data_IF_857337435506
#
_entry.id   IF_857337435506
#
_cell.length_a   1.000
_cell.length_b   1.000
_cell.length_c   1.000
_cell.angle_alpha   90.00
_cell.angle_beta   90.00
_cell.angle_gamma   90.00
#
_symmetry.space_group_name_H-M   'P 1'
#
loop_
_entity.id
_entity.type
_entity.pdbx_description
1 polymer ?
#
# COMPACT_ATOMS: atom_id res chain seq x y z
N UNK A 1 -16.81 15.82 -35.11
CA UNK A 1 -17.52 15.60 -34.10
C UNK A 1 -18.07 17.35 -33.43
N UNK A 2 -18.54 17.54 -32.81
CA UNK A 2 -19.23 18.47 -32.42
C UNK A 2 -18.16 18.98 -31.07
N UNK A 3 -17.78 19.69 -30.60
CA UNK A 3 -17.11 20.19 -29.28
C UNK A 3 -18.31 20.15 -28.16
N UNK A 4 -18.26 19.20 -26.96
CA UNK A 4 -19.19 18.83 -25.96
C UNK A 4 -19.32 20.45 -25.63
N UNK A 5 -20.93 20.66 -25.36
CA UNK A 5 -21.27 21.99 -24.73
C UNK A 5 -20.78 21.99 -23.51
N UNK A 6 -19.94 23.21 -22.82
CA UNK A 6 -19.21 23.14 -21.72
C UNK A 6 -19.96 23.72 -20.84
N UNK A 7 -21.42 24.03 -20.90
CA UNK A 7 -22.40 24.42 -20.22
C UNK A 7 -23.38 23.02 -20.08
N UNK A 8 -23.39 22.34 -20.88
CA UNK A 8 -24.04 20.57 -20.39
C UNK A 8 -23.47 19.48 -19.31
N UNK A 9 -21.76 19.67 -19.52
CA UNK A 9 -20.91 19.50 -18.81
C UNK A 9 -21.01 19.69 -17.59
N UNK A 10 -21.33 20.94 -16.78
CA UNK A 10 -21.21 21.45 -15.60
C UNK A 10 -22.35 21.33 -14.73
N UNK A 11 -23.64 21.21 -16.24
CA UNK A 11 -25.03 21.06 -15.56
C UNK A 11 -24.65 19.32 -14.92
N UNK A 12 -24.54 18.57 -15.61
CA UNK A 12 -23.78 17.07 -15.55
C UNK A 12 -23.63 17.05 -13.99
N UNK A 13 -22.35 17.64 -14.25
CA UNK A 13 -21.55 17.53 -12.48
C UNK A 13 -22.23 18.52 -11.32
N UNK A 14 -23.11 19.10 -12.00
CA UNK A 14 -24.12 20.25 -10.51
C UNK A 14 -25.42 18.84 -10.46
N UNK A 15 -25.85 18.40 -11.61
CA UNK A 15 -26.93 17.04 -11.42
C UNK A 15 -26.23 15.60 -10.57
N UNK A 16 -25.09 15.39 -10.52
CA UNK A 16 -25.00 14.31 -10.12
C UNK A 16 -24.66 14.85 -8.36
N UNK A 17 -24.22 15.53 -8.12
CA UNK A 17 -24.64 16.49 -6.90
C UNK A 17 -25.60 17.06 -6.27
N UNK A 18 -26.84 17.02 -6.99
CA UNK A 18 -27.85 17.42 -6.15
C UNK A 18 -28.97 16.38 -5.77
N UNK A 19 -29.21 16.49 -4.23
CA UNK A 19 -29.97 15.49 -3.62
C UNK A 19 -31.04 15.35 -3.89
N UNK A 20 -31.75 16.28 -4.67
CA UNK A 20 -33.40 15.95 -5.18
C UNK A 20 -33.84 15.38 -6.00
N UNK A 21 -33.11 14.20 -6.81
CA UNK A 21 -34.01 13.48 -7.95
C UNK A 21 -32.56 12.14 -8.33
N UNK A 22 -33.36 11.40 -7.88
CA UNK A 22 -32.40 10.03 -8.09
C UNK A 22 -32.56 9.36 -9.35
N UNK A 23 -31.51 9.98 -10.00
CA UNK A 23 -31.71 9.44 -11.58
C UNK A 23 -29.89 9.18 -11.98
N UNK A 24 -29.07 8.44 -11.00
CA UNK A 24 -28.38 8.17 -11.12
C UNK A 24 -28.44 6.71 -10.46
N UNK A 25 -27.63 5.68 -11.47
CA UNK A 25 -27.91 4.07 -10.99
C UNK A 25 -26.94 4.34 -9.98
N UNK A 26 -27.48 3.11 -8.94
CA UNK A 26 -26.53 2.96 -7.80
C UNK A 26 -25.39 2.47 -7.85
N UNK A 27 -24.40 1.42 -7.32
CA UNK A 27 -23.24 1.18 -7.14
C UNK A 27 -23.97 -0.52 -7.03
N UNK A 28 -23.20 -1.42 -7.37
CA UNK A 28 -23.65 -2.78 -7.25
C UNK A 28 -23.51 -3.17 -5.50
N UNK A 29 -23.04 -2.50 -5.02
CA UNK A 29 -22.97 -2.54 -3.64
C UNK A 29 -25.01 -2.18 -2.70
N UNK A 30 -25.56 -1.46 -3.79
CA UNK A 30 -26.65 -0.67 -3.40
C UNK A 30 -26.68 1.40 -2.98
N UNK A 31 -25.19 1.16 -3.13
CA UNK A 31 -24.84 2.70 -2.55
C UNK A 31 -25.42 3.86 -3.65
N UNK A 32 -25.57 5.05 -3.39
CA UNK A 32 -25.57 5.96 -4.40
C UNK A 32 -24.04 6.29 -4.61
N UNK A 33 -23.68 6.29 -5.58
CA UNK A 33 -22.04 6.96 -6.06
C UNK A 33 -21.83 8.06 -5.69
N UNK A 34 -22.74 9.19 -5.67
CA UNK A 34 -22.61 10.41 -5.39
C UNK A 34 -22.20 10.81 -3.55
N UNK A 35 -22.87 9.27 -2.84
CA UNK A 35 -22.98 9.95 -1.17
C UNK A 35 -21.35 9.03 -0.48
N UNK A 36 -21.08 7.98 -1.27
CA UNK A 36 -19.85 7.31 -0.61
C UNK A 36 -18.72 7.78 -0.32
N UNK A 37 -18.45 8.86 -1.06
CA UNK A 37 -17.32 9.72 -0.29
C UNK A 37 -17.98 10.98 0.84
N UNK A 38 -17.34 11.16 1.86
CA UNK A 38 -17.66 12.21 2.54
C UNK A 38 -18.10 13.77 2.40
N UNK A 39 -19.44 14.27 2.47
CA UNK A 39 -20.15 15.24 1.60
C UNK A 39 -18.30 16.92 1.55
N UNK A 40 -17.65 16.43 3.19
CA UNK A 40 -17.20 17.55 3.13
C UNK A 40 -15.79 17.44 2.65
N UNK A 41 -15.59 15.80 2.07
CA UNK A 41 -14.44 15.79 1.15
C UNK A 41 -14.67 16.18 -0.31
N UNK A 42 -15.61 15.77 -0.39
CA UNK A 42 -16.61 16.03 -1.73
C UNK A 42 -16.61 17.54 -2.05
N UNK A 43 -16.95 18.47 -1.13
CA UNK A 43 -16.66 20.18 -1.39
C UNK A 43 -15.32 20.25 -1.79
N UNK A 44 -14.03 19.50 -1.16
CA UNK A 44 -12.80 20.09 -0.93
C UNK A 44 -12.33 19.07 -2.39
N UNK A 45 -12.94 18.28 -3.09
CA UNK A 45 -12.52 17.80 -4.28
C UNK A 45 -13.37 18.59 -5.79
N UNK A 46 -14.64 19.22 -5.58
CA UNK A 46 -15.37 19.99 -6.05
C UNK A 46 -14.47 21.61 -6.59
N UNK A 47 -13.77 22.01 -5.62
CA UNK A 47 -13.00 23.67 -5.09
C UNK A 47 -11.54 23.03 -5.28
N UNK A 48 -11.38 21.83 -5.14
CA UNK A 48 -9.75 21.83 -6.14
C UNK A 48 -9.71 22.01 -7.23
N UNK A 49 -8.53 23.01 -8.00
CA UNK A 49 -7.80 23.30 -9.16
C UNK A 49 -7.91 22.50 -9.73
N UNK A 50 -7.05 21.29 -9.60
CA UNK A 50 -6.68 20.16 -9.73
C UNK A 50 -8.58 19.34 -10.72
N UNK A 51 -9.02 19.33 -9.61
CA UNK A 51 -10.33 18.90 -10.52
C UNK A 51 -11.17 19.95 -11.92
N UNK A 52 -11.37 20.84 -11.38
CA UNK A 52 -11.54 21.81 -11.67
C UNK A 52 -10.87 22.14 -13.43
N UNK A 53 -9.96 21.82 -13.65
CA UNK A 53 -8.99 22.28 -14.56
C UNK A 53 -8.52 20.86 -15.65
N UNK A 54 -8.58 19.44 -14.75
CA UNK A 54 -7.73 18.29 -15.41
C UNK A 54 -8.85 17.06 -15.26
N UNK A 55 -9.97 17.06 -14.16
CA UNK A 55 -11.37 16.03 -14.41
C UNK A 55 -12.59 16.71 -14.86
N UNK A 56 -12.13 17.99 -16.05
CA UNK A 56 -13.08 18.22 -16.46
C UNK A 56 -13.40 17.52 -18.00
N UNK A 57 -14.88 17.24 -18.26
CA UNK A 57 -15.23 16.76 -19.36
C UNK A 57 -14.06 15.77 -19.49
N UNK A 58 -13.76 14.49 -18.19
CA UNK A 58 -12.81 13.87 -18.41
C UNK A 58 -13.78 12.21 -18.98
N UNK A 59 -13.40 11.39 -20.05
CA UNK A 59 -13.77 10.06 -20.07
C UNK A 59 -13.03 9.39 -19.98
N UNK A 60 -12.87 8.25 -19.56
CA UNK A 60 -12.77 6.93 -18.91
C UNK A 60 -11.32 6.41 -19.54
N UNK A 61 -10.99 6.62 -20.85
CA UNK A 61 -9.40 6.85 -21.85
C UNK A 61 -8.35 7.46 -21.35
N UNK A 62 -9.27 9.00 -20.61
CA UNK A 62 -8.45 9.76 -20.30
C UNK A 62 -8.12 9.85 -18.55
N UNK A 63 -9.10 9.62 -17.89
CA UNK A 63 -8.49 8.65 -16.45
C UNK A 63 -7.11 8.18 -16.86
N UNK A 64 -6.82 7.13 -17.49
CA UNK A 64 -5.67 6.46 -17.83
C UNK A 64 -4.13 7.76 -18.01
N UNK A 65 -4.71 8.93 -18.82
CA UNK A 65 -4.17 9.70 -19.10
C UNK A 65 -3.48 10.81 -17.87
N UNK A 66 -4.81 11.10 -17.01
CA UNK A 66 -4.17 11.80 -15.75
C UNK A 66 -3.44 10.94 -14.86
N UNK A 67 -3.87 9.57 -14.59
CA UNK A 67 -3.30 8.89 -13.98
C UNK A 67 -1.88 8.70 -13.98
N UNK A 68 -1.17 8.79 -15.00
CA UNK A 68 -0.43 8.42 -15.84
C UNK A 68 1.07 9.94 -15.48
N UNK A 69 0.42 10.55 -15.87
CA UNK A 69 0.41 12.11 -15.94
C UNK A 69 0.71 12.59 -14.53
N UNK A 70 -0.22 12.70 -13.68
CA UNK A 70 -0.52 13.58 -12.58
C UNK A 70 -0.26 12.94 -11.11
N UNK A 71 -0.45 11.66 -11.42
CA UNK A 71 -0.65 10.63 -9.72
C UNK A 71 0.77 9.93 -9.66
N UNK A 72 1.73 11.10 -8.61
CA UNK A 72 2.77 10.17 -8.13
C UNK A 72 2.78 9.71 -6.48
N UNK A 73 1.72 9.79 -6.29
CA UNK A 73 1.15 9.46 -4.21
C UNK A 73 -0.20 8.78 -4.65
N UNK A 74 -0.57 7.67 -3.45
CA UNK A 74 -2.01 7.84 -3.32
C UNK A 74 -2.21 8.75 -2.32
N UNK A 75 -3.17 8.73 -1.83
CA UNK A 75 -3.99 9.53 -0.55
C UNK A 75 -4.98 10.35 -0.18
N UNK A 76 -5.46 11.02 0.56
CA UNK A 76 -6.90 11.34 0.86
C UNK A 76 -6.85 12.76 0.01
N UNK A 77 -6.96 13.64 1.50
CA UNK A 77 -6.12 15.12 1.79
C UNK A 77 -4.72 15.35 2.47
N UNK A 78 -4.60 16.33 2.45
CA UNK A 78 -3.25 16.25 2.78
C UNK A 78 -2.82 18.29 2.93
N UNK A 79 -1.80 18.51 4.05
CA UNK A 79 -1.47 19.98 4.45
C UNK A 79 -2.57 20.47 5.28
N UNK A 80 -2.23 21.72 6.15
CA UNK A 80 -3.54 22.33 6.71
C UNK A 80 -4.45 22.38 6.41
N UNK A 81 -4.38 22.52 4.87
CA UNK A 81 -5.55 23.44 4.16
C UNK A 81 -6.31 22.55 3.58
N UNK A 82 -5.91 20.98 4.15
CA UNK A 82 -6.82 19.95 3.77
C UNK A 82 -7.02 19.79 2.04
N UNK A 83 -6.12 19.82 1.33
CA UNK A 83 -6.16 19.74 -0.26
C UNK A 83 -6.29 18.45 -0.34
N UNK A 84 -7.23 17.67 -1.24
CA UNK A 84 -6.94 16.56 -1.89
C UNK A 84 -5.86 16.30 -3.06
N UNK A 85 -5.78 14.71 -2.93
CA UNK A 85 -4.40 14.38 -3.82
C UNK A 85 -5.36 14.38 -5.12
N UNK A 86 -4.18 14.30 -6.24
CA UNK A 86 -4.94 14.15 -7.69
C UNK A 86 -5.33 12.87 -7.72
N UNK A 87 -5.65 11.51 -7.12
CA UNK A 87 -5.29 10.15 -6.99
C UNK A 87 -7.25 10.20 -6.58
N UNK A 88 -7.45 11.34 -5.66
CA UNK A 88 -8.88 11.44 -4.71
C UNK A 88 -9.92 11.91 -5.63
N UNK A 89 -8.90 12.58 -6.22
CA UNK A 89 -9.91 13.80 -7.45
C UNK A 89 -10.19 13.03 -8.43
N UNK A 90 -9.22 11.93 -9.10
CA UNK A 90 -9.87 11.11 -10.24
C UNK A 90 -10.28 9.81 -9.53
N UNK A 91 -10.59 9.59 -8.75
CA UNK A 91 -11.40 8.82 -7.67
C UNK A 91 -12.94 8.61 -7.61
N UNK A 92 -13.18 10.33 -7.39
CA UNK A 92 -14.30 10.71 -7.18
C UNK A 92 -14.94 11.30 -8.76
N UNK A 93 -13.98 11.31 -9.54
CA UNK A 93 -14.46 11.46 -11.47
C UNK A 93 -14.61 10.08 -11.86
N UNK A 94 -14.40 8.52 -11.41
CA UNK A 94 -14.60 6.98 -11.48
C UNK A 94 -16.08 7.25 -11.22
N UNK A 95 -16.13 7.88 -9.91
CA UNK A 95 -17.94 7.79 -9.09
C UNK A 95 -18.90 8.37 -10.32
N UNK A 96 -18.26 9.40 -10.79
CA UNK A 96 -19.34 10.70 -11.39
C UNK A 96 -19.82 9.24 -13.14
N UNK A 97 -18.26 9.07 -13.44
CA UNK A 97 -18.15 8.04 -14.75
C UNK A 97 -19.33 6.41 -14.96
N UNK A 98 -19.23 5.83 -13.67
CA UNK A 98 -19.51 4.95 -13.29
C UNK A 98 -19.02 3.32 -14.21
N UNK A 99 -18.00 3.45 -14.36
CA UNK A 99 -17.29 2.55 -15.47
C UNK A 99 -17.54 1.37 -16.03
N UNK A 100 -17.46 0.74 -16.72
CA UNK A 100 -18.05 -1.26 -16.62
C UNK A 100 -16.87 -2.18 -16.24
N UNK A 101 -17.37 -2.76 -15.73
CA UNK A 101 -16.65 -3.97 -15.05
C UNK A 101 -15.65 -4.37 -16.34
N UNK A 102 -15.50 -4.71 -17.45
CA UNK A 102 -14.91 -4.81 -18.69
C UNK A 102 -13.61 -3.83 -18.62
N UNK A 103 -13.37 -2.49 -18.62
CA UNK A 103 -13.17 -1.27 -18.36
C UNK A 103 -12.19 -1.40 -16.83
N UNK A 104 -12.86 -1.88 -15.99
CA UNK A 104 -12.45 -2.26 -14.23
C UNK A 104 -11.39 -3.12 -14.68
N UNK A 105 -11.73 -4.48 -15.51
CA UNK A 105 -10.82 -5.28 -15.66
C UNK A 105 -9.32 -4.69 -16.95
N UNK A 106 -9.59 -4.16 -17.53
CA UNK A 106 -8.38 -3.46 -18.37
C UNK A 106 -7.84 -2.58 -17.86
N UNK A 107 -8.20 -1.51 -16.19
CA UNK A 107 -7.22 -0.81 -15.40
C UNK A 107 -6.56 -1.60 -14.68
N UNK A 108 -7.34 -3.01 -14.01
CA UNK A 108 -6.32 -3.70 -13.22
C UNK A 108 -5.52 -4.62 -13.68
N UNK A 109 -5.58 -5.37 -14.66
CA UNK A 109 -5.08 -6.04 -15.18
C UNK A 109 -3.74 -5.72 -16.60
N UNK A 110 -4.06 -5.28 -17.53
CA UNK A 110 -2.74 -4.20 -18.83
C UNK A 110 -2.43 -2.80 -18.36
N UNK A 111 -3.27 -2.12 -18.01
CA UNK A 111 -3.15 -0.65 -17.29
C UNK A 111 -2.31 -0.74 -16.13
N UNK A 112 -2.93 -1.88 -15.15
CA UNK A 112 -1.98 -1.98 -13.78
C UNK A 112 -0.91 -2.57 -13.93
N UNK A 113 -0.72 -3.36 -14.67
CA UNK A 113 1.14 -3.55 -14.93
C UNK A 113 1.85 -2.58 -15.32
N UNK A 114 1.93 -1.83 -15.97
CA UNK A 114 1.90 -0.80 -16.55
C UNK A 114 2.51 0.35 -15.77
N UNK A 115 1.00 0.48 -14.74
CA UNK A 115 0.65 1.76 -14.35
C UNK A 115 0.36 1.44 -12.82
N UNK A 116 1.13 0.79 -12.12
CA UNK A 116 1.12 0.63 -10.22
C UNK A 116 -0.16 1.61 -9.75
N UNK A 117 -0.34 3.11 -10.13
CA UNK A 117 -0.75 4.00 -9.77
C UNK A 117 -2.55 3.81 -10.03
N UNK A 118 -2.77 3.19 -11.73
CA UNK A 118 -3.74 3.21 -12.15
C UNK A 118 -4.60 1.67 -11.43
N UNK A 119 -3.66 0.47 -11.11
CA UNK A 119 -3.87 -0.53 -10.47
C UNK A 119 -4.41 -0.17 -9.03
N UNK A 120 -3.50 0.97 -7.99
CA UNK A 120 -4.16 1.24 -7.04
C UNK A 120 -5.55 2.18 -7.38
N UNK A 121 -6.02 2.63 -8.33
CA UNK A 121 -6.94 3.54 -8.12
C UNK A 121 -8.33 2.78 -8.85
N UNK A 122 -7.82 1.62 -9.06
CA UNK A 122 -9.02 0.69 -9.81
C UNK A 122 -9.38 -0.36 -8.49
N UNK A 123 -8.15 -0.69 -7.80
CA UNK A 123 -8.72 -1.68 -6.38
C UNK A 123 -9.29 -0.56 -5.61
N UNK A 124 -8.83 0.90 -5.08
CA UNK A 124 -9.87 1.79 -4.91
C UNK A 124 -11.29 1.76 -5.06
N UNK A 125 -11.57 2.09 -6.34
CA UNK A 125 -12.88 1.79 -6.50
C UNK A 125 -13.76 0.92 -6.91
N UNK A 126 -13.02 -0.10 -6.75
CA UNK A 126 -13.89 -1.63 -6.70
C UNK A 126 -14.43 -1.94 -5.43
N UNK A 127 -13.22 -1.33 -4.43
CA UNK A 127 -13.59 -1.26 -2.81
C UNK A 127 -14.85 -0.59 -2.45
N UNK A 128 -15.04 0.61 -3.00
CA UNK A 128 -16.20 1.65 -2.83
C UNK A 128 -17.40 0.83 -2.99
N UNK A 129 -17.43 0.46 -4.43
CA UNK A 129 -18.79 0.17 -5.19
C UNK A 129 -19.28 -1.25 -5.20
N UNK A 130 -18.53 -1.78 -5.00
CA UNK A 130 -18.60 -3.83 -5.13
C UNK A 130 -18.96 -4.55 -4.10
N UNK A 131 -19.38 -5.03 -4.15
CA UNK A 131 -20.04 -6.30 -2.71
C UNK A 131 -18.85 -7.06 -1.70
N UNK A 132 -19.06 -7.56 -1.22
CA UNK A 132 -17.93 -7.61 -0.18
C UNK A 132 -17.30 -8.97 -0.83
N UNK A 133 -18.42 -10.04 -1.51
CA UNK A 133 -17.82 -11.14 -2.31
C UNK A 133 -16.71 -10.93 -3.35
N UNK A 134 -16.99 -9.95 -3.98
CA UNK A 134 -16.83 -9.61 -5.16
C UNK A 134 -15.35 -8.92 -4.88
N UNK A 135 -15.37 -7.99 -3.93
CA UNK A 135 -14.22 -7.41 -3.28
C UNK A 135 -13.21 -7.89 -3.05
N UNK A 136 -13.29 -9.28 -2.40
CA UNK A 136 -12.14 -10.38 -1.68
C UNK A 136 -11.56 -10.82 -2.99
N UNK A 137 -13.09 -11.48 -4.20
CA UNK A 137 -12.65 -12.24 -5.47
C UNK A 137 -11.48 -11.71 -6.11
N UNK A 138 -11.99 -10.43 -6.28
CA UNK A 138 -10.89 -9.22 -7.20
C UNK A 138 -9.32 -8.94 -6.39
N UNK A 139 -9.81 -8.35 -5.45
CA UNK A 139 -8.37 -7.76 -4.60
C UNK A 139 -7.61 -8.75 -4.10
N UNK A 140 -8.05 -9.89 -3.81
CA UNK A 140 -6.85 -11.24 -3.08
C UNK A 140 -5.54 -11.42 -3.97
N UNK A 141 -5.90 -11.24 -5.37
CA UNK A 141 -5.70 -11.43 -6.71
C UNK A 141 -4.40 -10.70 -6.70
N UNK A 142 -4.12 -9.38 -6.13
CA UNK A 142 -3.36 -8.03 -6.08
C UNK A 142 -2.67 -8.12 -5.20
N UNK A 143 -2.53 -9.07 -3.90
CA UNK A 143 -1.75 -9.49 -2.45
C UNK A 143 -0.23 -9.57 -2.80
N UNK A 144 0.07 -10.57 -4.43
CA UNK A 144 1.08 -10.54 -4.88
C UNK A 144 2.17 -9.33 -5.08
N UNK A 145 1.29 -8.24 -5.37
CA UNK A 145 1.90 -6.92 -5.70
C UNK A 145 2.78 -6.31 -5.32
N UNK A 146 4.46 -6.71 -4.67
CA UNK A 146 5.06 -5.71 -4.18
C UNK A 146 5.69 -4.72 -4.90
N UNK A 147 5.08 -4.30 -5.55
CA UNK A 147 5.29 -2.65 -6.59
C UNK A 147 5.42 -1.58 -4.76
N UNK A 148 6.51 -0.84 -5.18
CA UNK A 148 6.26 0.30 -4.27
C UNK A 148 6.05 1.25 -4.91
N UNK A 149 4.52 2.18 -3.76
CA UNK A 149 3.38 2.82 -3.72
C UNK A 149 4.31 4.27 -3.06
N UNK A 150 3.98 5.11 -3.03
CA UNK A 150 4.25 6.67 -2.69
C UNK A 150 2.93 7.02 -2.07
N UNK A 151 2.37 7.40 -0.11
CA UNK A 151 1.47 7.57 0.36
C UNK A 151 1.73 8.82 0.40
N UNK A 152 1.01 9.11 1.26
CA UNK A 152 0.70 11.18 1.31
C UNK A 152 -0.43 11.65 2.18
N UNK A 153 -0.11 11.55 3.67
CA UNK A 153 -0.78 11.52 4.59
C UNK A 153 -1.10 12.89 5.06
N UNK A 154 -1.65 13.42 6.16
CA UNK A 154 -1.41 15.18 6.55
C UNK A 154 0.21 15.40 7.30
N UNK A 155 0.48 14.58 7.56
CA UNK A 155 2.30 15.02 8.09
C UNK A 155 3.18 14.68 6.86
N UNK A 156 3.27 14.24 6.02
CA UNK A 156 4.15 13.69 5.03
C UNK A 156 3.88 13.09 3.81
N UNK A 157 4.94 12.48 3.23
CA UNK A 157 4.65 11.42 2.68
C UNK A 157 5.97 9.98 2.79
N UNK A 158 5.25 9.04 3.28
CA UNK A 158 5.67 7.64 3.21
C UNK A 158 5.61 6.97 2.08
N UNK A 159 6.93 5.71 2.57
CA UNK A 159 6.59 4.48 1.47
C UNK A 159 5.85 3.80 1.80
N UNK A 160 5.20 3.06 0.64
CA UNK A 160 3.88 1.76 1.08
C UNK A 160 4.46 0.84 -0.34
N UNK A 161 3.55 -0.46 -0.42
CA UNK A 161 3.64 -1.23 -1.58
C UNK A 161 1.94 -1.14 -1.95
N UNK A 162 1.96 -1.98 -3.14
CA UNK A 162 0.30 -2.14 -3.52
C UNK A 162 -0.44 -3.38 -2.75
N UNK A 163 0.41 -4.51 -2.68
CA UNK A 163 0.31 -5.33 -1.43
C UNK A 163 -0.39 -5.18 -0.19
N UNK A 164 0.17 -3.99 0.53
CA UNK A 164 -0.20 -3.15 1.63
C UNK A 164 -1.16 -2.36 1.31
N UNK A 165 -1.38 -1.97 0.56
CA UNK A 165 -2.16 -0.63 0.30
C UNK A 165 -3.64 -1.38 -0.14
N UNK A 166 -3.82 -2.86 -0.82
CA UNK A 166 -4.65 -3.73 -0.71
C UNK A 166 -5.06 -4.50 0.28
N UNK A 167 -4.24 -4.46 0.92
CA UNK A 167 -4.68 -5.25 2.32
C UNK A 167 -5.40 -3.46 3.51
N UNK A 168 -4.54 -2.63 3.15
CA UNK A 168 -5.29 -1.87 3.90
C UNK A 168 -6.82 -1.39 3.35
N UNK A 169 -7.39 -1.43 2.04
CA UNK A 169 -8.63 -1.52 1.89
C UNK A 169 -9.23 -2.49 2.42
N UNK A 170 -9.17 -4.29 2.57
CA UNK A 170 -9.97 -4.61 2.93
C UNK A 170 -9.98 -4.97 4.38
N UNK A 171 -8.65 -4.64 5.43
CA UNK A 171 -8.95 -4.56 6.72
C UNK A 171 -9.33 -3.98 7.33
N UNK A 172 -8.77 -2.22 6.56
CA UNK A 172 -9.40 -0.66 7.66
C UNK A 172 -10.44 -0.09 7.14
N UNK A 173 -11.33 0.26 7.87
CA UNK A 173 -12.93 0.94 7.55
C UNK A 173 -12.06 2.29 7.20
N UNK A 174 -11.34 2.74 6.66
CA UNK A 174 -11.10 4.09 6.57
C UNK A 174 -9.60 4.59 6.06
N UNK A 175 -9.82 5.01 4.21
CA UNK A 175 -8.40 5.07 3.39
C UNK A 175 -8.72 6.24 2.63
N UNK A 176 -7.37 6.81 2.65
CA UNK A 176 -7.32 7.79 1.71
C UNK A 176 -8.62 9.04 1.94
N UNK A 177 -8.58 9.36 3.13
CA UNK A 177 -9.90 10.11 3.71
C UNK A 177 -11.24 9.70 3.32
N UNK A 178 -11.53 8.15 2.48
CA UNK A 178 -12.84 8.23 2.39
C UNK A 178 -12.99 7.08 3.37
N UNK A 179 -14.53 7.05 4.12
CA UNK A 179 -14.82 5.77 5.33
C UNK A 179 -15.77 4.87 4.06
N UNK A 180 -15.43 3.74 4.26
CA UNK A 180 -16.03 2.93 3.87
C UNK A 180 -17.07 1.72 5.04
N UNK A 181 -17.78 1.26 4.35
CA UNK A 181 -18.89 0.51 4.58
C UNK A 181 -17.81 -1.09 5.31
N UNK A 182 -17.80 -1.42 6.67
CA UNK A 182 -17.24 -2.74 7.12
C UNK A 182 -17.50 -3.65 6.30
N UNK A 183 -16.50 -4.66 5.54
CA UNK A 183 -16.71 -6.04 5.22
C UNK A 183 -17.45 -7.06 6.54
N UNK A 184 -18.01 -7.90 5.78
CA UNK A 184 -18.02 -9.46 6.72
C UNK A 184 -17.03 -9.84 6.64
N UNK A 185 -16.41 -10.35 7.85
CA UNK A 185 -14.93 -11.09 7.96
C UNK A 185 -15.27 -12.36 7.00
N UNK A 186 -13.90 -12.39 6.41
CA UNK A 186 -13.85 -13.77 5.47
C UNK A 186 -14.51 -15.12 5.56
N UNK A 187 -13.80 -15.45 7.19
CA UNK A 187 -14.40 -16.52 7.53
C UNK A 187 -15.86 -16.63 7.83
N UNK A 188 -17.26 -15.73 7.97
CA UNK A 188 -18.42 -15.50 7.72
C UNK A 188 -18.73 -15.65 6.68
N UNK A 189 -18.14 -15.30 5.59
CA UNK A 189 -18.36 -15.74 3.58
C UNK A 189 -17.89 -17.04 3.02
N UNK A 190 -17.02 -17.23 3.90
CA UNK A 190 -16.30 -19.24 3.48
C UNK A 190 -17.31 -19.78 4.27
N UNK A 191 -17.44 -19.60 5.77
CA UNK A 191 -18.68 -20.10 5.98
C UNK A 191 -20.16 -20.28 5.49
N UNK A 192 -20.37 -19.21 5.12
CA UNK A 192 -21.95 -19.59 4.17
C UNK A 192 -21.95 -20.00 2.54
N UNK A 193 -20.56 -20.64 2.11
CA UNK A 193 -20.11 -21.12 1.37
C UNK A 193 -20.25 -20.04 0.17
N UNK A 194 -20.45 -18.63 0.26
CA UNK A 194 -20.26 -17.31 -0.57
C UNK A 194 -18.47 -17.63 -0.99
N UNK A 195 -17.31 -17.83 -0.76
CA UNK A 195 -16.26 -17.39 -1.06
C UNK A 195 -15.82 -18.97 -0.72
N UNK A 196 -14.61 -19.08 -1.69
CA UNK A 196 -13.64 -19.89 -1.08
C UNK A 196 -12.53 -19.55 -0.05
N UNK A 197 -11.88 -20.83 0.13
CA UNK A 197 -10.90 -20.82 1.19
C UNK A 197 -9.33 -19.69 0.60
N UNK A 198 -8.74 -19.44 0.60
CA UNK A 198 -7.46 -18.49 0.34
C UNK A 198 -6.38 -19.38 0.10
N UNK A 199 -6.33 -19.54 -0.88
CA UNK A 199 -4.94 -20.40 -1.36
C UNK A 199 -4.28 -19.06 -1.63
N UNK A 200 -2.96 -19.50 -0.58
CA UNK A 200 -1.54 -18.02 -0.46
C UNK A 200 -0.99 -18.54 -1.66
N UNK A 201 -0.47 -17.85 -2.43
CA UNK A 201 0.95 -17.87 -3.12
C UNK A 201 2.04 -18.39 -2.36
N UNK A 202 2.56 -18.37 -1.82
CA UNK A 202 3.58 -19.34 -0.83
C UNK A 202 2.85 -20.53 -0.27
N UNK A 203 1.93 -20.85 -0.92
CA UNK A 203 1.65 -22.30 -0.42
C UNK A 203 0.95 -22.49 0.90
N UNK A 204 0.94 -23.78 1.71
CA UNK A 204 0.65 -23.88 3.37
C UNK A 204 1.24 -23.24 4.10
N UNK A 205 1.09 -22.36 5.38
CA UNK A 205 1.67 -22.64 6.04
C UNK A 205 2.60 -23.93 6.77
N UNK A 206 1.64 -24.41 7.25
CA UNK A 206 2.60 -25.88 7.47
C UNK A 206 3.52 -26.65 7.21
N UNK A 207 3.28 -26.47 6.05
CA UNK A 207 4.50 -27.03 4.52
C UNK A 207 5.56 -26.33 4.60
N UNK A 208 5.09 -25.05 4.84
CA UNK A 208 6.38 -24.29 4.59
C UNK A 208 7.60 -24.02 6.35
N UNK A 209 6.68 -24.45 7.40
CA UNK A 209 7.20 -24.05 8.24
C UNK A 209 8.15 -25.90 8.89
N UNK A 210 7.27 -26.95 7.78
CA UNK A 210 7.77 -28.02 8.16
C UNK A 210 8.96 -28.21 7.31
N UNK A 211 9.20 -27.48 6.55
CA UNK A 211 10.39 -27.74 5.42
C UNK A 211 11.42 -26.89 6.19
N UNK A 212 11.45 -25.41 6.60
CA UNK A 212 12.03 -24.68 7.44
C UNK A 212 12.85 -25.47 8.72
N UNK A 213 12.09 -26.07 9.45
CA UNK A 213 12.50 -27.33 10.44
C UNK A 213 13.34 -28.66 10.10
N UNK A 214 13.35 -28.98 8.74
CA UNK A 214 14.08 -29.73 8.34
C UNK A 214 15.44 -29.51 7.64
N UNK A 215 15.23 -28.02 6.96
CA UNK A 215 16.40 -27.29 6.60
C UNK A 215 17.83 -26.96 8.23
N UNK A 216 16.83 -26.62 9.00
CA UNK A 216 17.82 -25.93 10.41
C UNK A 216 17.98 -27.16 10.63
N UNK A 217 17.59 -28.62 10.57
CA UNK A 217 18.08 -29.74 11.20
C UNK A 217 19.42 -30.25 10.14
N UNK A 218 19.20 -30.36 9.47
CA UNK A 218 20.60 -30.49 7.75
C UNK A 218 21.32 -29.42 8.51
N UNK A 219 21.10 -28.23 8.73
CA UNK A 219 22.57 -27.45 9.01
C UNK A 219 22.84 -27.86 10.34
N UNK A 220 22.40 -27.95 11.18
CA UNK A 220 22.51 -28.61 12.76
C UNK A 220 23.11 -30.11 12.81
N UNK A 221 23.30 -30.97 11.84
CA UNK A 221 23.94 -31.95 11.47
C UNK A 221 25.18 -32.02 10.79
N UNK A 222 25.38 -30.84 9.45
CA UNK A 222 26.64 -30.40 8.68
C UNK A 222 27.58 -29.59 10.08
N UNK A 223 27.16 -29.22 10.39
CA UNK A 223 27.82 -28.13 11.77
C UNK A 223 28.43 -29.82 12.99
N UNK A 224 27.70 -30.26 13.60
CA UNK A 224 28.14 -31.63 13.96
C UNK A 224 29.37 -32.69 13.42
N UNK A 225 28.84 -33.00 11.70
CA UNK A 225 29.58 -33.78 11.09
C UNK A 225 30.94 -32.42 10.65
N UNK A 226 31.24 -31.55 11.00
CA UNK A 226 32.45 -30.92 11.11
C UNK A 226 33.39 -30.96 12.10
N UNK A 227 32.59 -30.93 13.56
CA UNK A 227 33.47 -31.16 14.86
C UNK A 227 33.74 -32.86 14.90
N UNK A 228 33.08 -33.73 14.16
CA UNK A 228 33.39 -34.81 14.07
C UNK A 228 34.49 -35.43 12.92
N UNK A 229 35.61 -34.75 13.05
CA UNK A 229 36.80 -35.45 12.32
C UNK A 229 38.12 -35.66 13.31
N UNK A 230 37.64 -36.91 13.68
CA UNK A 230 39.25 -37.42 14.58
C UNK A 230 40.32 -37.81 13.60
N UNK A 231 41.75 -36.86 13.84
CA UNK A 231 42.55 -37.64 13.83
C UNK A 231 43.58 -37.39 12.75
N UNK A 232 44.42 -36.06 12.75
CA UNK A 232 45.83 -36.75 12.44
C UNK A 232 47.01 -36.04 13.17
N UNK A 233 46.84 -36.72 14.53
CA UNK A 233 48.03 -36.75 15.23
C UNK A 233 49.72 -37.32 14.19
N UNK A 234 50.31 -36.41 14.48
CA UNK A 234 51.82 -36.59 13.92
C UNK A 234 52.81 -35.86 15.12
N UNK A 235 53.48 -36.30 15.48
CA UNK A 235 54.39 -36.03 17.01
C UNK A 235 54.95 -34.48 16.21
N UNK A 236 55.33 -33.75 16.90
CA UNK A 236 56.93 -32.41 17.29
C UNK A 236 56.88 -32.29 18.63
N UNK A 237 58.05 -33.06 19.19
CA UNK A 237 58.37 -32.12 20.32
C UNK A 237 59.37 -31.53 20.10
N UNK A 238 59.35 -30.48 20.86
CA UNK A 238 60.42 -29.26 21.61
C UNK A 238 59.97 -28.10 22.38
N UNK A 239 61.04 -27.96 23.39
CA UNK A 239 60.95 -27.27 24.50
C UNK A 239 59.55 -26.40 24.45
N UNK A 240 59.46 -25.94 25.80
CA UNK A 240 59.32 -26.18 26.63
C UNK A 240 59.94 -25.03 27.73
N UNK A 241 58.99 -24.48 28.39
CA UNK A 241 58.90 -24.05 29.89
C UNK A 241 58.23 -22.99 30.62
N UNK A 242 58.07 -23.38 32.17
CA UNK A 242 57.06 -23.13 32.76
C UNK A 242 56.81 -21.31 33.29
N UNK A 243 55.48 -20.99 33.50
CA UNK A 243 55.38 -20.35 35.09
C UNK A 243 53.55 -20.15 35.52
N UNK A 244 53.45 -20.62 36.51
CA UNK A 244 52.29 -20.72 37.29
C UNK A 244 51.26 -19.82 37.24
N UNK A 245 50.39 -20.08 37.70
CA UNK A 245 48.98 -19.65 38.02
C UNK A 245 49.58 -18.31 39.35
N UNK A 246 48.50 -17.39 39.51
CA UNK A 246 47.22 -17.31 40.07
C UNK A 246 45.97 -16.22 40.02
N UNK A 247 45.11 -16.93 40.51
CA UNK A 247 43.72 -16.04 40.90
C UNK A 247 44.17 -14.51 41.48
N UNK A 248 43.12 -13.61 41.17
CA UNK A 248 42.87 -12.62 41.48
C UNK A 248 41.37 -12.24 40.89
N UNK A 249 40.29 -11.32 40.74
CA UNK A 249 39.29 -10.77 40.56
C UNK A 249 39.65 -9.29 40.83
N UNK A 250 38.81 -8.65 39.98
CA UNK A 250 38.90 -7.20 39.63
C UNK A 250 38.41 -6.37 38.99
N UNK A 251 36.74 -5.63 39.44
CA UNK A 251 36.33 -4.68 38.64
C UNK A 251 36.86 -3.52 38.70
N UNK A 252 37.29 -3.15 37.19
CA UNK A 252 37.09 -1.54 37.68
C UNK A 252 36.47 -1.16 35.72
N UNK A 253 36.19 0.19 35.50
CA UNK A 253 36.08 0.97 34.81
C UNK A 253 37.31 1.48 34.25
N UNK A 254 37.55 2.03 32.85
CA UNK A 254 38.52 3.14 32.64
C UNK A 254 37.79 3.70 31.11
N UNK A 255 37.24 5.24 31.74
CA UNK A 255 37.32 6.33 30.35
C UNK A 255 38.40 6.27 29.73
N UNK A 256 38.46 6.26 28.63
CA UNK A 256 39.77 7.62 28.14
C UNK A 256 39.37 7.67 26.83
N UNK A 257 38.74 8.60 26.46
CA UNK A 257 39.06 9.77 25.11
C UNK A 257 40.47 10.05 25.10
N UNK A 258 40.83 10.01 23.48
CA UNK A 258 41.63 10.67 22.94
C UNK A 258 41.42 12.05 22.09
N UNK A 259 42.20 13.08 22.70
CA UNK A 259 41.38 14.63 22.19
C UNK A 259 42.43 14.78 20.59
N UNK A 260 41.65 15.52 19.77
CA UNK A 260 42.24 16.28 19.03
C UNK A 260 41.34 17.27 17.85
N UNK A 261 41.41 17.72 18.00
CA UNK A 261 42.52 19.61 17.94
C UNK A 261 42.04 19.25 16.26
N UNK A 262 42.01 20.19 15.48
CA UNK A 262 42.16 21.61 15.53
C UNK A 262 41.40 22.80 15.03
N UNK A 263 41.03 23.69 15.85
CA UNK A 263 40.72 25.14 15.21
C UNK A 263 39.82 25.65 14.00
N UNK A 264 39.30 26.98 14.50
CA UNK A 264 39.02 28.12 13.95
C UNK A 264 38.15 28.58 12.63
N UNK A 265 36.72 29.18 12.90
CA UNK A 265 36.66 30.56 13.31
C UNK A 265 34.96 30.41 12.65
N UNK A 266 34.35 31.62 12.39
CA UNK A 266 34.37 32.99 13.51
C UNK A 266 32.41 33.44 13.83
N UNK A 267 33.10 34.31 14.40
CA UNK A 267 31.74 35.15 14.12
C UNK A 267 30.81 36.05 12.87
N UNK A 268 29.68 35.87 13.10
CA UNK A 268 28.92 36.91 13.92
C UNK A 268 27.61 36.80 13.12
N UNK A 269 26.86 37.59 14.38
CA UNK A 269 25.51 37.87 14.46
C UNK A 269 25.57 39.40 15.32
N UNK A 270 24.30 40.21 15.25
CA UNK A 270 23.00 40.21 14.86
C UNK A 270 22.32 40.31 13.34
#
# INVERSE_FOLDING_TARGET
MGKPDTKTIYANERRFLDDRGTAAALAPNGENPAKIMEKAVIGRIVDAQYFQYQCFALNEAGIVDRVVNDVKFIGGTYGSAQKPTPFLCLAFKLLQLAPSDAVLEMYLSFGGDKFKYLRALACFYIRMTRRAKDVYAILERYLVDRRKLRRKGRQGTSLTFVDEFVDDLLTKTRVCATSFRELPRRTDLVDLGELEERESPLGDIDELLDADDEEQQQEQQQQQQQDETPGSRADDESDGEIVERPQNGGRMDVDRSPSRSRSRSRERTP
#
